data_IF_985890497081
#
_entry.id   IF_985890497081
#
_cell.length_a   1.000
_cell.length_b   1.000
_cell.length_c   1.000
_cell.angle_alpha   90.00
_cell.angle_beta   90.00
_cell.angle_gamma   90.00
#
_symmetry.space_group_name_H-M   'P 1'
#
loop_
_entity.id
_entity.type
_entity.pdbx_description
1 polymer ?
#
# COMPACT_ATOMS: atom_id res chain seq x y z
N UNK A 1 -20.26 -0.38 16.58
CA UNK A 1 -19.42 -0.01 15.95
C UNK A 1 -20.10 1.69 15.33
N UNK A 2 -19.20 2.69 15.63
CA UNK A 2 -19.60 3.83 14.98
C UNK A 2 -18.74 4.07 13.40
N UNK A 3 -19.47 4.89 12.62
CA UNK A 3 -18.82 5.31 11.11
C UNK A 3 -18.52 6.84 11.03
N UNK A 4 -17.19 7.16 10.94
CA UNK A 4 -17.69 8.50 10.82
C UNK A 4 -16.66 9.05 9.81
N UNK A 5 -17.41 10.21 8.40
CA UNK A 5 -16.88 10.24 7.74
C UNK A 5 -15.99 11.61 7.74
N UNK A 6 -14.78 11.37 6.37
CA UNK A 6 -13.30 11.98 6.33
C UNK A 6 -14.10 13.60 5.90
N UNK A 7 -13.16 14.54 5.88
CA UNK A 7 -13.60 15.50 5.37
C UNK A 7 -13.03 16.09 4.02
N UNK A 8 -12.63 14.89 2.95
CA UNK A 8 -11.59 15.09 1.98
C UNK A 8 -9.86 15.22 2.11
N UNK A 9 -9.69 15.67 3.12
CA UNK A 9 -8.12 15.74 3.51
C UNK A 9 -7.11 14.59 3.10
N UNK A 10 -6.18 14.68 2.55
CA UNK A 10 -5.15 13.27 2.39
C UNK A 10 -4.73 13.42 3.86
N UNK A 11 -4.06 14.00 4.59
CA UNK A 11 -3.23 14.29 5.73
C UNK A 11 -4.05 13.50 6.07
N UNK A 12 -5.65 13.30 6.30
CA UNK A 12 -5.83 12.48 8.10
C UNK A 12 -5.65 11.18 7.71
N UNK A 13 -5.51 10.78 6.63
CA UNK A 13 -4.77 9.41 6.73
C UNK A 13 -3.46 8.86 7.60
N UNK A 14 -2.89 10.00 8.06
CA UNK A 14 -1.80 9.54 9.07
C UNK A 14 -2.89 9.41 10.59
N UNK A 15 -1.90 8.81 11.45
CA UNK A 15 -2.42 8.08 12.45
C UNK A 15 -3.15 9.01 13.56
N UNK A 16 -2.34 10.52 13.65
CA UNK A 16 -2.60 11.00 14.66
C UNK A 16 -3.42 12.66 14.17
N UNK A 17 -3.30 12.80 12.67
CA UNK A 17 -4.31 13.75 11.89
C UNK A 17 -6.07 12.80 12.36
N UNK A 18 -5.63 11.64 11.68
CA UNK A 18 -6.91 10.98 11.80
C UNK A 18 -7.46 11.41 12.89
N UNK A 19 -6.78 11.07 14.10
CA UNK A 19 -7.43 11.19 15.48
C UNK A 19 -8.00 12.81 15.76
N UNK A 20 -6.99 13.51 15.58
CA UNK A 20 -7.64 15.10 15.53
C UNK A 20 -8.59 15.34 15.01
N UNK A 21 -8.55 14.93 13.46
CA UNK A 21 -10.19 14.94 13.13
C UNK A 21 -11.29 13.96 13.64
N UNK A 22 -11.22 13.44 13.96
CA UNK A 22 -12.38 12.76 14.56
C UNK A 22 -12.49 13.21 16.18
N UNK A 23 -11.91 13.84 17.12
CA UNK A 23 -11.84 15.14 17.83
C UNK A 23 -12.89 16.54 17.52
N UNK A 24 -13.21 16.68 15.84
CA UNK A 24 -13.44 17.86 15.07
C UNK A 24 -12.12 19.37 15.29
N UNK A 25 -11.12 18.77 15.44
CA UNK A 25 -10.14 19.58 15.35
C UNK A 25 -10.05 19.35 14.07
N UNK A 26 -8.77 20.78 13.90
CA UNK A 26 -7.91 20.15 12.19
C UNK A 26 -7.24 19.08 12.17
N UNK A 27 -7.21 18.41 10.92
CA UNK A 27 -6.29 17.01 10.82
C UNK A 27 -5.42 17.79 10.58
N UNK A 28 -4.13 17.87 11.12
CA UNK A 28 -3.30 18.57 11.23
C UNK A 28 -2.29 17.11 12.39
N UNK A 29 -1.27 16.26 11.28
CA UNK A 29 0.03 15.42 12.32
C UNK A 29 0.53 16.33 13.90
N UNK A 30 0.25 15.52 14.60
CA UNK A 30 1.09 15.83 15.78
C UNK A 30 2.50 15.04 15.81
N UNK A 31 3.33 15.44 16.80
CA UNK A 31 4.71 14.72 16.99
C UNK A 31 4.44 13.72 18.20
N UNK A 32 5.17 12.89 17.31
CA UNK A 32 4.97 11.61 18.01
C UNK A 32 5.31 10.96 19.52
N UNK A 33 5.97 12.07 20.66
CA UNK A 33 6.04 12.09 21.41
C UNK A 33 5.75 10.84 22.43
N UNK A 34 4.37 10.66 22.87
CA UNK A 34 3.33 9.65 23.09
C UNK A 34 2.90 8.38 21.96
N UNK A 35 3.14 7.47 22.18
CA UNK A 35 1.96 6.56 21.20
C UNK A 35 0.74 6.48 21.66
N UNK A 36 0.14 6.24 20.20
CA UNK A 36 -1.40 6.53 20.62
C UNK A 36 -2.24 5.07 21.27
N UNK A 37 -1.33 4.40 21.84
CA UNK A 37 -1.94 3.06 22.10
C UNK A 37 -1.53 3.78 23.75
N UNK A 38 -1.32 4.41 23.94
CA UNK A 38 -0.98 5.33 25.19
C UNK A 38 -1.97 6.24 25.56
N UNK A 39 -1.58 7.18 24.48
CA UNK A 39 -3.12 8.46 24.54
C UNK A 39 -2.70 9.06 22.82
N UNK A 40 -4.22 7.99 22.13
CA UNK A 40 -5.14 8.13 21.44
C UNK A 40 -5.55 9.12 21.23
N UNK A 41 -6.88 8.59 20.85
CA UNK A 41 -8.46 9.22 20.66
C UNK A 41 -8.64 9.80 21.99
N UNK A 42 -9.24 11.03 22.47
CA UNK A 42 -9.82 11.70 23.29
C UNK A 42 -8.98 11.62 24.56
N UNK A 43 -7.66 11.59 24.42
CA UNK A 43 -6.23 11.28 25.14
C UNK A 43 -6.25 10.03 25.94
N UNK A 44 -7.36 8.62 25.51
CA UNK A 44 -7.49 7.29 25.65
C UNK A 44 -6.60 6.62 25.08
N UNK A 45 -6.09 5.21 25.65
CA UNK A 45 -5.05 4.25 25.18
C UNK A 45 -6.40 3.93 23.94
N UNK A 46 -5.45 4.01 22.65
CA UNK A 46 -6.18 3.75 21.45
C UNK A 46 -5.55 3.32 19.91
N UNK A 47 -5.71 1.57 19.86
CA UNK A 47 -5.38 1.01 18.52
C UNK A 47 -5.63 1.39 17.41
N UNK A 48 -5.07 2.31 16.05
CA UNK A 48 -5.40 2.18 15.22
C UNK A 48 -4.14 0.94 14.18
N UNK A 49 -5.74 0.53 13.11
CA UNK A 49 -5.09 -0.30 12.05
C UNK A 49 -5.79 -0.47 10.88
N UNK A 50 -5.59 -0.72 9.93
CA UNK A 50 -5.46 -0.25 8.67
C UNK A 50 -7.19 -1.55 8.51
N UNK A 51 -8.30 -1.37 7.67
CA UNK A 51 -8.81 -2.09 7.48
C UNK A 51 -8.69 -3.37 6.98
N UNK A 52 -7.64 -3.81 6.23
CA UNK A 52 -7.12 -5.25 5.92
C UNK A 52 -6.53 -5.89 6.69
N UNK A 53 -6.13 -4.70 7.67
CA UNK A 53 -5.69 -5.56 9.22
C UNK A 53 -6.52 -6.02 9.83
N UNK A 54 -7.44 -5.48 10.17
CA UNK A 54 -8.79 -6.08 10.96
C UNK A 54 -9.62 -7.24 10.20
N UNK A 55 -9.75 -6.96 8.95
CA UNK A 55 -10.50 -8.26 7.89
C UNK A 55 -9.44 -9.06 8.07
N UNK A 56 -8.61 -9.11 8.26
CA UNK A 56 -7.77 -10.63 8.65
C UNK A 56 -7.65 -11.02 10.05
N UNK A 57 -8.02 -10.48 10.77
CA UNK A 57 -7.88 -11.15 12.31
C UNK A 57 -9.06 -12.07 12.72
N UNK A 58 -10.22 -12.03 12.21
CA UNK A 58 -11.14 -12.83 12.33
C UNK A 58 -10.94 -14.56 11.52
N UNK A 59 -10.35 -14.10 10.13
CA UNK A 59 -9.69 -15.50 9.96
C UNK A 59 -8.63 -16.02 10.40
N UNK A 60 -7.69 -15.21 11.26
CA UNK A 60 -6.40 -15.86 11.85
C UNK A 60 -6.95 -16.31 13.61
N UNK A 61 -8.28 -15.65 13.92
CA UNK A 61 -8.90 -16.32 15.23
C UNK A 61 -9.37 -18.13 14.56
N UNK A 62 -10.61 -17.76 13.73
CA UNK A 62 -10.68 -18.85 13.07
C UNK A 62 -9.88 -20.00 12.87
N UNK A 63 -8.66 -19.78 12.12
CA UNK A 63 -8.40 -20.94 11.75
C UNK A 63 -6.87 -21.26 12.39
N UNK A 64 -6.63 -20.09 13.07
CA UNK A 64 -4.99 -20.12 14.15
C UNK A 64 -3.97 -19.70 13.43
N UNK A 65 -3.16 -19.26 14.10
CA UNK A 65 -1.74 -18.11 14.14
C UNK A 65 -1.07 -19.03 12.75
N UNK A 66 -0.59 -20.71 12.96
CA UNK A 66 -0.41 -21.21 12.46
C UNK A 66 -0.53 -21.78 11.12
N UNK A 67 -2.07 -21.11 10.83
CA UNK A 67 -2.50 -21.37 9.18
C UNK A 67 -2.18 -19.76 8.38
N UNK A 68 -2.36 -18.60 8.96
CA UNK A 68 -1.67 -17.83 8.33
C UNK A 68 -0.25 -17.61 8.24
N UNK A 69 0.31 -17.99 9.33
CA UNK A 69 1.96 -18.30 8.89
C UNK A 69 2.55 -18.72 7.98
N UNK A 70 1.82 -19.98 8.03
CA UNK A 70 2.26 -20.72 6.68
C UNK A 70 2.48 -19.82 5.37
N UNK A 71 1.72 -18.92 4.72
CA UNK A 71 1.91 -18.46 4.13
C UNK A 71 2.52 -17.25 3.97
N UNK A 72 3.49 -16.77 2.73
CA UNK A 72 4.17 -15.76 2.87
C UNK A 72 5.35 -16.09 3.29
N UNK A 73 6.87 -14.78 3.29
CA UNK A 73 7.89 -15.20 3.38
C UNK A 73 8.41 -15.15 4.93
N UNK A 74 9.47 -15.70 5.51
CA UNK A 74 9.52 -15.57 6.67
C UNK A 74 9.52 -14.27 7.28
N UNK A 75 9.64 -13.52 6.96
CA UNK A 75 9.73 -11.98 7.48
C UNK A 75 7.98 -11.44 6.64
N UNK A 76 7.68 -11.90 6.03
CA UNK A 76 6.58 -11.14 5.73
C UNK A 76 5.18 -12.16 5.32
N UNK A 77 4.30 -12.00 6.69
CA UNK A 77 3.23 -13.12 6.67
C UNK A 77 2.34 -12.83 6.09
N UNK A 78 1.31 -14.30 5.50
CA UNK A 78 -0.23 -14.04 4.95
C UNK A 78 -0.11 -13.68 3.66
N UNK A 79 -1.25 -13.20 3.24
CA UNK A 79 -1.86 -12.35 1.66
C UNK A 79 -1.38 -10.94 1.79
N UNK A 80 -1.51 -10.07 0.34
CA UNK A 80 -1.70 -8.51 0.49
C UNK A 80 -2.64 -8.52 -0.92
N UNK A 81 -3.66 -7.74 -0.48
CA UNK A 81 -4.29 -7.10 -1.70
C UNK A 81 -3.65 -6.00 -2.53
N UNK A 82 -3.63 -5.91 -3.37
CA UNK A 82 -3.22 -5.01 -4.45
C UNK A 82 -4.10 -4.19 -5.39
N UNK A 83 -4.06 -3.50 -5.44
CA UNK A 83 -4.75 -2.70 -6.53
C UNK A 83 -4.06 -2.22 -7.95
N UNK A 84 -4.02 -3.32 -9.06
CA UNK A 84 -3.40 -3.45 -10.12
C UNK A 84 -3.89 -2.68 -11.15
N UNK A 85 -3.38 -1.72 -11.73
CA UNK A 85 -3.99 -0.50 -12.47
C UNK A 85 -2.85 0.21 -13.45
N UNK A 86 -3.32 0.89 -14.06
CA UNK A 86 -2.61 1.79 -15.43
C UNK A 86 -2.32 0.97 -16.50
N UNK A 87 -1.19 1.06 -17.09
CA UNK A 87 -1.05 0.33 -18.34
C UNK A 87 -0.90 -1.36 -18.44
N UNK A 88 -2.06 -2.31 -18.21
CA UNK A 88 -2.23 -3.53 -17.68
C UNK A 88 -3.56 -4.02 -18.22
N UNK A 89 -3.57 -5.33 -18.51
CA UNK A 89 -4.67 -6.04 -19.33
C UNK A 89 -6.00 -6.27 -18.59
N UNK A 90 -5.96 -7.08 -17.14
CA UNK A 90 -6.40 -7.40 -16.38
C UNK A 90 -6.49 -6.19 -15.18
N UNK A 91 -6.85 -5.15 -15.01
CA UNK A 91 -7.11 -4.13 -14.07
C UNK A 91 -7.95 -4.70 -13.02
N UNK A 92 -7.67 -4.47 -11.39
CA UNK A 92 -8.89 -4.75 -10.66
C UNK A 92 -7.63 -5.01 -8.98
N UNK A 93 -8.41 -5.71 -8.25
CA UNK A 93 -7.72 -5.89 -7.33
C UNK A 93 -7.59 -7.83 -7.29
N UNK A 94 -5.99 -7.68 -6.86
CA UNK A 94 -5.51 -9.35 -7.05
C UNK A 94 -5.08 -9.30 -5.25
N UNK A 95 -5.49 -10.64 -4.72
CA UNK A 95 -4.88 -10.83 -3.93
C UNK A 95 -3.90 -11.92 -3.77
N UNK A 96 -2.48 -11.79 -3.38
CA UNK A 96 -1.73 -12.61 -3.72
C UNK A 96 -0.82 -12.82 -2.19
N UNK A 97 -0.09 -14.52 -1.92
CA UNK A 97 1.06 -14.56 -0.88
C UNK A 97 1.97 -13.67 -0.93
N UNK A 98 1.90 -13.31 -0.13
CA UNK A 98 3.85 -12.46 0.25
C UNK A 98 4.55 -13.44 -0.33
N UNK A 99 5.62 -12.71 -1.20
CA UNK A 99 6.51 -13.52 -1.53
C UNK A 99 6.36 -13.85 -3.27
N UNK A 100 5.77 -13.47 -3.59
CA UNK A 100 5.40 -13.66 -5.28
C UNK A 100 6.11 -12.47 -5.75
N UNK A 101 6.66 -12.95 -6.87
CA UNK A 101 7.40 -12.20 -7.77
C UNK A 101 6.27 -10.94 -8.39
N UNK A 102 7.36 -9.46 -8.68
CA UNK A 102 6.72 -8.68 -9.44
C UNK A 102 6.06 -9.13 -11.24
N UNK A 103 6.49 -10.50 -11.76
CA UNK A 103 6.53 -10.94 -12.94
C UNK A 103 5.44 -11.48 -13.22
N UNK A 104 5.05 -12.63 -11.81
CA UNK A 104 3.69 -13.25 -11.76
C UNK A 104 2.81 -12.30 -11.81
N UNK A 105 2.80 -11.20 -10.83
CA UNK A 105 1.77 -10.42 -10.31
C UNK A 105 1.08 -9.45 -12.02
N UNK A 106 2.51 -9.11 -12.40
CA UNK A 106 2.40 -8.25 -13.82
C UNK A 106 1.92 -9.01 -14.84
N UNK A 107 2.39 -10.30 -15.52
CA UNK A 107 2.16 -10.82 -16.45
C UNK A 107 1.60 -12.27 -16.61
N UNK A 108 1.17 -12.84 -14.95
CA UNK A 108 0.27 -14.59 -14.87
C UNK A 108 -0.88 -13.64 -14.54
N UNK A 109 -1.24 -12.76 -13.32
CA UNK A 109 -2.28 -12.28 -12.88
C UNK A 109 -2.93 -10.84 -13.87
N UNK A 110 -1.97 -10.17 -13.90
CA UNK A 110 -2.07 -8.98 -14.89
C UNK A 110 -2.68 -8.82 -16.21
N UNK A 111 -2.11 -10.39 -16.77
CA UNK A 111 -2.30 -10.54 -18.64
C UNK A 111 -1.46 -9.53 -19.22
N UNK A 112 -0.10 -8.91 -18.67
CA UNK A 112 0.58 -8.09 -18.99
C UNK A 112 0.41 -6.76 -19.57
N UNK A 113 1.03 -6.16 -20.30
CA UNK A 113 1.11 -4.68 -21.10
C UNK A 113 -0.25 -5.01 -22.18
N UNK A 114 -0.78 -4.06 -22.62
CA UNK A 114 -2.02 -3.76 -23.62
C UNK A 114 -1.60 -3.70 -25.11
N UNK A 115 -1.75 -4.25 -26.11
CA UNK A 115 -1.03 -4.39 -27.24
C UNK A 115 0.51 -5.00 -27.44
N UNK A 116 0.40 -6.13 -26.19
CA UNK A 116 2.16 -6.46 -26.55
C UNK A 116 3.09 -5.31 -26.23
N UNK A 117 2.84 -4.37 -25.35
CA UNK A 117 4.10 -3.33 -25.46
C UNK A 117 4.68 -3.55 -24.44
N UNK A 118 5.98 -2.66 -24.46
CA UNK A 118 6.84 -3.62 -23.30
C UNK A 118 6.59 -2.87 -22.13
N UNK A 119 7.03 -3.40 -20.84
CA UNK A 119 6.73 -2.96 -19.71
C UNK A 119 7.92 -1.94 -19.30
N UNK A 120 7.88 -0.63 -18.98
CA UNK A 120 8.74 0.13 -18.25
C UNK A 120 9.40 0.07 -17.09
N UNK A 121 7.94 0.32 -15.84
CA UNK A 121 8.02 -0.05 -14.81
C UNK A 121 6.81 -0.23 -13.76
N UNK A 122 6.83 -0.34 -12.95
CA UNK A 122 5.42 -0.27 -11.91
C UNK A 122 5.58 0.77 -10.50
N UNK A 123 5.23 1.40 -10.52
CA UNK A 123 5.02 2.38 -9.58
C UNK A 123 4.04 2.23 -7.85
N UNK A 124 4.91 1.62 -6.86
CA UNK A 124 4.25 1.05 -5.79
C UNK A 124 4.56 1.69 -4.71
N UNK A 125 3.83 1.99 -3.83
CA UNK A 125 3.49 2.71 -2.54
C UNK A 125 3.21 3.99 -2.47
N UNK A 126 2.61 4.22 -3.68
CA UNK A 126 1.73 5.81 -3.84
C UNK A 126 2.80 6.86 -3.81
N UNK A 127 2.62 7.87 -3.64
CA UNK A 127 3.58 9.54 -3.63
C UNK A 127 4.47 8.97 -2.73
N UNK A 128 4.80 8.03 -1.62
CA UNK A 128 5.95 7.73 -0.78
C UNK A 128 6.77 6.54 -1.35
N UNK A 129 6.29 5.84 -1.93
CA UNK A 129 7.06 4.85 -3.11
C UNK A 129 7.90 5.19 -3.76
N UNK A 130 8.34 4.32 -4.59
CA UNK A 130 8.97 4.17 -5.62
C UNK A 130 9.02 3.54 -7.36
N UNK A 131 9.47 3.73 -8.49
CA UNK A 131 9.01 3.24 -9.64
C UNK A 131 10.11 1.85 -9.41
N UNK A 132 9.98 0.52 -9.40
CA UNK A 132 10.15 -0.42 -9.93
C UNK A 132 10.43 -0.34 -11.37
N UNK A 133 11.77 -0.78 -11.70
CA UNK A 133 11.91 -0.65 -13.32
C UNK A 133 11.75 -1.97 -13.63
N UNK A 134 11.92 -2.57 -15.19
CA UNK A 134 11.76 -4.32 -15.44
C UNK A 134 13.10 -4.80 -15.21
N UNK A 135 14.27 -4.07 -15.05
CA UNK A 135 15.92 -4.51 -14.27
C UNK A 135 15.19 -5.12 -13.01
N UNK A 136 14.18 -5.21 -12.58
CA UNK A 136 14.08 -5.85 -10.99
C UNK A 136 12.27 -6.35 -11.19
N UNK A 137 12.03 -6.97 -12.51
CA UNK A 137 10.74 -7.45 -12.53
C UNK A 137 11.37 -8.78 -11.83
N UNK A 138 11.92 -9.52 -11.34
CA UNK A 138 11.81 -10.78 -10.80
C UNK A 138 11.84 -10.65 -9.45
N UNK A 139 12.04 -9.47 -8.79
CA UNK A 139 11.99 -9.43 -7.10
C UNK A 139 10.57 -9.33 -6.57
N UNK A 140 11.04 -10.24 -5.59
CA UNK A 140 9.82 -10.81 -4.44
C UNK A 140 8.89 -9.40 -4.08
N UNK A 141 8.04 -9.30 -3.71
CA UNK A 141 6.62 -8.63 -3.64
C UNK A 141 7.07 -9.25 -1.30
N UNK A 142 7.83 -8.60 -0.87
CA UNK A 142 7.58 -8.93 0.50
C UNK A 142 7.70 -7.32 0.70
N UNK A 143 7.98 -6.97 2.35
CA UNK A 143 8.38 -5.67 2.83
C UNK A 143 9.59 -5.27 2.54
N UNK A 144 10.53 -6.14 3.00
CA UNK A 144 12.08 -6.36 3.01
C UNK A 144 12.76 -5.79 1.29
N UNK A 145 12.60 -6.64 0.19
CA UNK A 145 13.01 -6.84 -0.78
C UNK A 145 12.36 -5.11 -1.24
N UNK A 146 11.20 -4.66 -1.29
CA UNK A 146 10.58 -3.32 -1.60
C UNK A 146 11.45 -2.41 -1.28
N UNK A 147 11.62 -2.39 -0.16
CA UNK A 147 12.39 -1.14 0.61
C UNK A 147 13.85 -1.55 0.18
N UNK A 148 14.28 -2.27 -0.05
CA UNK A 148 16.05 -2.49 -0.93
C UNK A 148 15.91 -2.13 -2.41
N UNK A 149 14.64 -2.08 -3.11
CA UNK A 149 14.88 -1.72 -4.15
C UNK A 149 14.30 0.10 -4.29
N UNK A 150 14.37 0.72 -3.06
CA UNK A 150 13.48 1.61 -3.26
C UNK A 150 12.32 2.32 -3.17
N UNK A 151 11.44 1.40 -3.09
CA UNK A 151 10.34 1.49 -2.95
C UNK A 151 9.57 1.10 -1.70
N UNK A 152 8.10 0.72 -1.67
CA UNK A 152 7.77 0.19 -0.31
C UNK A 152 6.02 -0.39 -1.06
N UNK A 153 5.43 -1.62 -0.04
CA UNK A 153 4.24 -2.09 -0.22
C UNK A 153 3.08 -1.00 -0.27
N UNK A 154 3.38 0.08 0.71
CA UNK A 154 1.96 0.99 1.20
C UNK A 154 0.84 0.53 1.37
N UNK A 155 -0.05 1.24 0.58
CA UNK A 155 -1.28 0.47 1.04
C UNK A 155 -1.90 -0.60 -0.03
N UNK A 156 -0.77 -1.11 -1.12
CA UNK A 156 -0.61 -1.86 -2.40
C UNK A 156 -1.60 -1.53 -3.32
N UNK A 157 -1.23 0.00 -3.64
CA UNK A 157 -1.56 0.49 -5.12
C UNK A 157 -0.14 0.12 -5.95
N UNK A 158 -0.38 -0.61 -7.21
CA UNK A 158 0.15 -0.58 -8.72
C UNK A 158 -0.50 -0.10 -9.77
N UNK A 159 0.69 1.03 -9.91
CA UNK A 159 0.08 1.77 -11.10
C UNK A 159 1.24 0.98 -12.14
N UNK A 160 0.85 0.32 -13.14
CA UNK A 160 1.80 -0.25 -14.45
C UNK A 160 1.90 0.89 -15.37
N UNK A 161 3.39 0.73 -15.85
CA UNK A 161 3.77 2.14 -17.18
C UNK A 161 4.39 0.82 -17.88
N UNK A 162 4.05 1.60 -19.26
CA UNK A 162 4.62 0.75 -20.74
C UNK A 162 5.77 1.57 -21.26
N UNK A 163 6.34 1.21 -22.29
CA UNK A 163 7.00 2.30 -23.00
C UNK A 163 6.89 3.56 -23.33
N UNK A 164 5.82 3.91 -23.56
CA UNK A 164 5.48 5.21 -24.34
C UNK A 164 5.34 5.94 -22.42
N UNK A 165 5.70 5.19 -21.57
CA UNK A 165 5.16 6.46 -20.43
C UNK A 165 6.24 7.15 -20.16
N UNK A 166 6.30 8.83 -20.21
CA UNK A 166 6.85 9.67 -19.13
C UNK A 166 7.71 9.50 -18.11
N UNK A 167 8.66 9.23 -17.73
CA UNK A 167 8.73 9.35 -16.22
C UNK A 167 8.98 10.80 -15.80
N UNK A 168 9.40 11.88 -16.32
CA UNK A 168 9.11 12.80 -16.15
C UNK A 168 7.96 13.38 -16.00
N UNK A 169 6.99 13.28 -16.40
CA UNK A 169 5.51 13.17 -15.59
C UNK A 169 5.16 13.09 -14.62
N UNK A 170 5.80 11.54 -14.47
CA UNK A 170 5.21 10.71 -13.15
C UNK A 170 5.98 11.73 -11.68
N UNK A 171 7.25 11.90 -11.91
CA UNK A 171 8.23 12.80 -11.07
C UNK A 171 7.42 13.68 -10.79
N UNK A 172 7.16 14.34 -11.80
CA UNK A 172 6.19 15.42 -11.63
C UNK A 172 4.92 15.67 -10.80
N UNK A 173 3.84 14.52 -11.37
CA UNK A 173 2.51 14.03 -10.73
C UNK A 173 3.18 13.77 -9.27
N UNK A 174 4.07 12.83 -9.02
CA UNK A 174 4.73 12.86 -7.39
C UNK A 174 4.90 13.56 -6.54
N UNK A 175 5.95 14.83 -7.31
CA UNK A 175 6.12 16.19 -6.26
C UNK A 175 4.67 17.27 -6.29
N UNK A 176 3.46 17.22 -7.05
CA UNK A 176 2.09 17.84 -7.01
C UNK A 176 1.16 17.12 -6.40
N UNK A 177 1.61 15.62 -5.98
CA UNK A 177 0.74 15.47 -5.12
C UNK A 177 1.07 15.70 -3.49
N UNK A 178 2.75 15.83 -3.54
CA UNK A 178 3.22 15.62 -2.34
C UNK A 178 2.84 17.20 -1.67
N UNK A 179 3.18 18.09 -3.06
CA UNK A 179 3.18 19.84 -2.56
C UNK A 179 1.50 20.01 -1.88
N UNK A 180 0.64 18.93 -2.49
CA UNK A 180 -0.81 19.32 -1.62
C UNK A 180 -1.23 18.78 -0.40
N UNK A 181 -0.07 17.92 0.31
CA UNK A 181 -0.41 17.17 1.83
C UNK A 181 -0.22 18.27 2.77
#
# INVERSE_FOLDING_TARGET
>A
VRINRGGGAFVCGESTALMASLEGKPGEPRAKYIHTVEKGLWSQPTTLNNVETWANVPLIINQGADWYTKIGTPNSKGTKIFSLVGKINNAGLVEVPMGVTLREIIYDIGGGIPDGKKFKAVWTGGPSGGCIPESLLDIIIDFDELGKAGSMMGSGGMIVMDENTCMVDIAFLTFSIKSKG
#
